data_IF_470060556012
#
_entry.id   IF_470060556012
#
_cell.length_a   1.000
_cell.length_b   1.000
_cell.length_c   1.000
_cell.angle_alpha   90.00
_cell.angle_beta   90.00
_cell.angle_gamma   90.00
#
_symmetry.space_group_name_H-M   'P 1'
#
loop_
_entity.id
_entity.type
_entity.pdbx_description
1 polymer ?
#
# COMPACT_ATOMS: atom_id res chain seq x y z
N UNK A 1 29.62 4.51 17.00
CA UNK A 1 29.55 5.91 16.38
C UNK A 1 28.96 6.26 17.93
N UNK A 2 29.61 7.66 17.99
CA UNK A 2 29.49 8.40 19.08
C UNK A 2 28.37 9.14 18.45
N UNK A 3 27.41 9.85 19.35
CA UNK A 3 26.20 10.90 19.65
C UNK A 3 26.35 12.14 18.59
N UNK A 4 27.75 12.96 18.49
CA UNK A 4 28.68 13.54 17.72
C UNK A 4 28.59 13.11 16.70
N UNK A 5 29.02 11.85 16.02
CA UNK A 5 29.29 11.36 14.38
C UNK A 5 28.11 11.22 13.74
N UNK A 6 26.80 10.68 14.88
CA UNK A 6 25.22 11.04 14.09
C UNK A 6 24.61 12.02 13.63
N UNK A 7 24.78 13.08 14.39
CA UNK A 7 24.33 14.60 14.10
C UNK A 7 25.15 15.40 13.28
N UNK A 8 26.64 14.95 12.45
CA UNK A 8 27.59 14.97 12.32
C UNK A 8 27.28 14.62 10.46
N UNK A 9 27.09 13.33 10.17
CA UNK A 9 26.05 12.68 9.60
C UNK A 9 24.34 13.35 8.84
N UNK A 10 23.85 13.78 9.85
CA UNK A 10 22.39 14.44 9.32
C UNK A 10 22.52 15.77 9.03
N UNK A 11 23.79 16.47 9.60
CA UNK A 11 23.73 17.64 9.23
C UNK A 11 24.61 17.67 7.41
N UNK A 12 25.10 16.87 7.10
CA UNK A 12 25.78 16.63 5.81
C UNK A 12 24.71 15.85 4.59
N UNK A 13 23.78 15.23 5.38
CA UNK A 13 22.60 14.62 4.41
C UNK A 13 21.92 16.09 4.45
N UNK A 14 21.76 17.31 4.99
CA UNK A 14 20.79 17.87 5.46
C UNK A 14 21.62 19.11 4.48
N UNK A 15 22.59 19.09 4.33
CA UNK A 15 22.98 20.28 3.22
C UNK A 15 23.46 19.90 1.97
N UNK A 16 23.65 18.55 1.61
CA UNK A 16 23.41 17.66 0.48
C UNK A 16 22.30 18.36 -0.21
N UNK A 17 20.87 17.73 0.76
CA UNK A 17 19.60 18.00 0.16
C UNK A 17 19.05 19.15 -0.23
N UNK A 18 19.47 20.34 0.41
CA UNK A 18 19.29 21.57 0.55
C UNK A 18 19.73 22.22 -0.69
N UNK A 19 21.19 21.67 -0.94
CA UNK A 19 21.83 22.28 -2.21
C UNK A 19 21.19 21.77 -3.58
N UNK A 20 20.74 20.08 -3.05
CA UNK A 20 19.89 19.76 -4.70
C UNK A 20 18.97 20.38 -5.19
N UNK A 21 18.40 20.56 -3.83
CA UNK A 21 16.84 21.58 -3.84
C UNK A 21 16.64 23.07 -4.49
N UNK A 22 17.87 23.42 -4.21
CA UNK A 22 18.23 24.71 -5.09
C UNK A 22 18.22 24.97 -6.38
N UNK A 23 19.41 23.47 -7.05
CA UNK A 23 19.87 23.16 -8.00
C UNK A 23 19.05 23.16 -9.02
N UNK A 24 17.79 22.04 -8.39
CA UNK A 24 16.87 22.00 -8.93
C UNK A 24 15.56 22.52 -9.41
N UNK A 25 15.25 23.39 -8.74
CA UNK A 25 14.27 24.39 -7.69
C UNK A 25 13.55 23.44 -7.59
N UNK A 26 13.62 22.97 -7.07
CA UNK A 26 12.66 21.74 -5.77
C UNK A 26 12.05 20.68 -6.67
N UNK A 27 12.58 20.56 -8.11
CA UNK A 27 12.07 19.76 -9.19
C UNK A 27 13.24 18.40 -9.16
N UNK A 28 12.75 16.92 -8.15
CA UNK A 28 13.61 16.22 -7.77
C UNK A 28 13.36 15.10 -9.17
N UNK A 29 14.38 14.92 -10.16
CA UNK A 29 13.81 13.56 -10.98
C UNK A 29 14.59 12.40 -10.65
N UNK A 30 14.31 10.69 -10.68
CA UNK A 30 15.16 10.03 -10.77
C UNK A 30 16.79 9.61 -10.54
N UNK A 31 17.54 10.41 -11.35
CA UNK A 31 18.77 10.18 -11.27
C UNK A 31 19.21 11.43 -10.33
N UNK A 32 18.58 12.45 -9.75
CA UNK A 32 19.12 13.15 -8.92
C UNK A 32 18.51 12.40 -7.17
N UNK A 33 17.16 11.66 -7.01
CA UNK A 33 17.16 11.10 -5.99
C UNK A 33 17.94 9.80 -6.06
N UNK A 34 18.35 9.29 -6.64
CA UNK A 34 19.77 8.18 -6.76
C UNK A 34 20.78 8.66 -6.03
N UNK A 35 21.08 9.78 -6.21
CA UNK A 35 22.49 10.50 -5.61
C UNK A 35 22.14 10.70 -4.14
N UNK A 36 20.78 10.95 -3.91
CA UNK A 36 20.85 11.58 -2.19
C UNK A 36 20.77 9.86 -1.16
N UNK A 37 19.67 9.12 -1.71
CA UNK A 37 19.43 7.90 -1.23
C UNK A 37 20.35 6.81 -0.62
N UNK A 38 21.54 6.76 -1.03
CA UNK A 38 22.80 5.94 -0.40
C UNK A 38 23.09 7.16 0.85
N UNK A 39 22.56 8.06 1.29
CA UNK A 39 23.27 8.73 2.40
C UNK A 39 22.09 8.75 3.33
N UNK A 40 21.01 8.64 2.98
CA UNK A 40 20.12 8.75 3.41
C UNK A 40 19.70 7.16 4.23
N UNK A 41 20.09 6.16 3.10
CA UNK A 41 20.35 4.63 3.96
C UNK A 41 21.50 4.60 4.95
N UNK A 42 22.28 5.48 4.95
CA UNK A 42 23.39 5.09 5.64
C UNK A 42 22.90 5.72 7.52
N UNK A 43 21.69 6.91 7.00
CA UNK A 43 21.42 7.92 8.23
C UNK A 43 19.83 6.55 9.07
N UNK A 44 19.54 6.22 7.79
CA UNK A 44 18.48 5.07 8.66
C UNK A 44 18.82 4.16 9.56
N UNK A 45 20.64 3.54 9.23
CA UNK A 45 21.16 2.17 10.28
C UNK A 45 21.78 3.25 11.59
N UNK A 46 21.68 4.49 11.67
CA UNK A 46 22.36 4.90 12.78
C UNK A 46 21.62 5.71 13.57
N UNK A 47 19.95 5.73 13.26
CA UNK A 47 18.81 6.58 13.88
C UNK A 47 17.52 5.15 14.30
N UNK A 48 17.06 5.70 14.95
CA UNK A 48 15.70 5.09 14.70
C UNK A 48 14.61 6.32 14.26
N UNK A 49 13.31 5.76 13.76
CA UNK A 49 12.46 6.64 13.12
C UNK A 49 12.09 7.88 13.40
N UNK A 50 11.82 7.93 15.09
CA UNK A 50 11.73 8.71 16.03
C UNK A 50 12.51 9.80 16.32
N UNK A 51 14.31 9.28 15.91
CA UNK A 51 15.19 9.97 16.41
C UNK A 51 15.31 10.76 15.11
N UNK A 52 15.30 10.16 13.96
CA UNK A 52 15.46 10.77 12.76
C UNK A 52 14.29 12.24 12.37
N UNK A 53 13.19 11.63 12.48
CA UNK A 53 12.29 12.65 12.08
C UNK A 53 12.38 13.73 13.28
N UNK A 54 12.13 13.61 14.57
CA UNK A 54 12.52 14.87 15.18
C UNK A 54 13.95 15.86 14.96
N UNK A 55 14.37 15.16 14.38
CA UNK A 55 16.16 15.92 14.23
C UNK A 55 16.15 16.62 12.99
N UNK A 56 15.58 15.88 11.61
CA UNK A 56 15.29 15.93 10.07
C UNK A 56 14.17 16.42 10.23
N UNK A 57 13.91 18.47 10.02
CA UNK A 57 13.44 19.18 10.05
C UNK A 57 12.75 18.93 8.17
N UNK A 58 13.07 18.49 7.82
CA UNK A 58 12.80 18.64 5.85
C UNK A 58 12.38 17.17 5.80
N UNK A 59 12.30 16.20 6.79
CA UNK A 59 11.35 15.34 6.57
C UNK A 59 10.59 15.13 5.85
N UNK A 60 9.59 16.09 5.73
CA UNK A 60 8.46 16.21 5.28
C UNK A 60 8.17 16.81 3.70
N UNK A 61 9.45 17.34 3.05
CA UNK A 61 9.91 17.64 2.29
C UNK A 61 10.08 16.47 1.56
N UNK A 62 11.28 15.64 1.96
CA UNK A 62 11.94 14.40 1.49
C UNK A 62 11.28 13.82 1.72
N UNK A 63 10.27 13.52 2.02
CA UNK A 63 9.02 12.51 2.42
C UNK A 63 8.44 12.82 1.25
N UNK A 64 7.67 13.90 0.78
CA UNK A 64 6.49 14.46 -0.44
C UNK A 64 7.51 14.11 -2.02
N UNK A 65 8.93 14.28 -1.99
CA UNK A 65 9.80 14.18 -3.46
C UNK A 65 9.68 12.33 -3.16
N UNK A 66 10.51 11.80 -2.18
CA UNK A 66 10.59 10.29 -2.23
C UNK A 66 8.87 9.71 -3.18
N UNK A 67 7.85 10.07 -2.25
CA UNK A 67 6.42 10.07 -2.83
C UNK A 67 6.26 10.17 -4.39
N UNK A 68 6.28 11.51 -4.24
CA UNK A 68 6.49 11.73 -5.96
C UNK A 68 6.93 11.30 -7.16
N UNK A 69 8.16 10.65 -6.52
CA UNK A 69 8.90 10.39 -7.89
C UNK A 69 8.47 8.75 -7.59
N UNK A 70 8.24 7.93 -7.26
CA UNK A 70 8.07 6.64 -6.62
C UNK A 70 7.06 6.74 -7.87
N UNK A 71 5.58 7.63 -7.17
CA UNK A 71 4.10 7.34 -7.87
C UNK A 71 4.86 7.91 -9.73
N UNK A 72 5.35 8.59 -10.06
CA UNK A 72 5.64 9.08 -11.26
C UNK A 72 5.87 7.73 -11.92
N UNK A 73 7.29 6.98 -11.45
CA UNK A 73 8.23 6.08 -12.07
C UNK A 73 6.90 4.66 -11.94
N UNK A 74 5.81 4.36 -11.02
CA UNK A 74 5.17 3.92 -11.13
C UNK A 74 3.93 3.59 -12.19
N UNK A 75 3.65 4.98 -12.23
CA UNK A 75 2.24 5.22 -13.48
C UNK A 75 3.22 5.50 -14.84
N UNK A 76 4.06 5.65 -14.98
CA UNK A 76 5.09 5.39 -16.19
C UNK A 76 4.85 4.18 -16.46
N UNK A 77 5.49 3.00 -15.68
CA UNK A 77 5.67 1.70 -16.13
C UNK A 77 4.31 0.74 -16.16
N UNK A 78 3.16 1.22 -15.05
CA UNK A 78 1.82 1.07 -15.96
C UNK A 78 1.03 1.44 -17.05
N UNK A 79 1.64 2.41 -17.23
CA UNK A 79 1.31 3.11 -18.75
C UNK A 79 1.52 1.88 -20.20
N UNK A 80 0.97 0.54 -19.87
CA UNK A 80 1.34 -0.30 -20.89
C UNK A 80 0.17 -1.23 -21.79
N UNK A 81 -0.09 -1.04 -22.58
CA UNK A 81 -1.44 -1.49 -22.87
C UNK A 81 -1.37 -2.91 -22.44
N UNK A 82 -0.12 -3.65 -22.13
CA UNK A 82 -0.33 -5.41 -21.93
C UNK A 82 -0.01 -5.38 -20.45
N UNK A 83 -1.25 -5.80 -19.46
CA UNK A 83 -1.20 -5.69 -18.25
C UNK A 83 -0.19 -6.31 -17.21
N UNK A 84 -0.13 -7.78 -17.90
CA UNK A 84 1.25 -8.70 -17.53
C UNK A 84 2.58 -7.69 -17.80
N UNK A 85 2.77 -7.47 -18.61
CA UNK A 85 3.76 -6.54 -18.89
C UNK A 85 4.19 -5.33 -18.04
N UNK A 86 2.84 -4.72 -17.46
CA UNK A 86 2.83 -3.11 -16.89
C UNK A 86 3.01 -4.24 -15.25
N UNK A 87 2.39 -5.21 -14.99
CA UNK A 87 2.62 -5.92 -13.81
C UNK A 87 4.39 -6.14 -13.42
N UNK A 88 5.10 -6.80 -14.39
CA UNK A 88 6.57 -7.40 -14.09
C UNK A 88 7.18 -5.73 -14.51
N UNK A 89 6.82 -4.87 -14.99
CA UNK A 89 7.76 -3.61 -14.89
C UNK A 89 7.54 -3.26 -13.45
N UNK A 90 6.51 -2.50 -13.16
CA UNK A 90 6.17 -2.47 -11.59
C UNK A 90 6.92 -3.29 -11.08
N UNK A 91 6.60 -4.47 -10.60
CA UNK A 91 7.70 -5.31 -10.02
C UNK A 91 9.13 -5.57 -9.78
N UNK A 92 9.18 -5.32 -11.01
CA UNK A 92 10.76 -4.65 -11.46
C UNK A 92 11.48 -3.54 -10.80
N UNK A 93 10.98 -2.43 -11.06
CA UNK A 93 11.11 -1.45 -10.16
C UNK A 93 10.96 -1.61 -8.56
N UNK A 94 10.09 -1.77 -8.24
CA UNK A 94 9.80 -1.95 -6.68
C UNK A 94 10.60 -3.35 -5.93
N UNK A 95 11.39 -4.00 -6.76
CA UNK A 95 11.95 -5.34 -6.12
C UNK A 95 13.24 -4.80 -5.40
N UNK A 96 12.55 -5.94 -4.45
CA UNK A 96 14.10 -6.29 -3.19
C UNK A 96 15.76 -6.75 -3.99
N UNK A 97 15.42 -6.65 -4.87
CA UNK A 97 17.18 -6.97 -5.58
C UNK A 97 17.61 -6.02 -6.52
N UNK A 98 18.72 -5.68 -7.22
CA UNK A 98 19.97 -6.10 -5.99
C UNK A 98 19.26 -4.64 -4.58
N UNK A 99 20.07 -5.03 -3.14
CA UNK A 99 19.45 -4.68 -2.24
C UNK A 99 19.09 -3.31 -1.80
N UNK A 100 20.07 -2.29 -2.78
CA UNK A 100 20.23 -0.85 -3.37
C UNK A 100 19.63 -0.43 -4.25
N UNK A 101 18.43 -1.25 -4.77
CA UNK A 101 17.83 -1.03 -5.81
C UNK A 101 17.15 0.33 -5.73
N UNK A 102 16.94 1.16 -6.66
CA UNK A 102 15.80 2.71 -6.73
C UNK A 102 14.87 2.73 -6.07
N UNK A 103 14.01 2.24 -6.93
CA UNK A 103 12.62 1.85 -6.29
C UNK A 103 12.10 1.48 -4.92
N UNK A 104 13.10 0.43 -4.30
CA UNK A 104 13.00 -0.44 -3.04
C UNK A 104 13.88 0.37 -2.25
N UNK A 105 14.71 1.44 -2.53
CA UNK A 105 15.27 2.05 -1.89
C UNK A 105 14.32 3.46 -1.12
N UNK A 106 13.71 3.65 -2.07
CA UNK A 106 12.49 4.79 -2.06
C UNK A 106 11.61 3.94 -1.13
N UNK A 107 10.95 2.65 -1.18
CA UNK A 107 9.92 2.00 -0.36
C UNK A 107 10.25 2.23 0.75
N UNK A 108 11.80 1.65 1.64
CA UNK A 108 12.26 1.29 2.70
C UNK A 108 12.17 2.79 3.34
N UNK A 109 12.76 3.90 2.67
CA UNK A 109 12.63 5.21 2.94
C UNK A 109 11.36 5.78 3.60
N UNK A 110 10.62 5.60 2.86
CA UNK A 110 9.65 6.13 3.17
C UNK A 110 8.81 5.33 4.49
N UNK A 111 8.93 3.45 4.05
CA UNK A 111 8.39 2.78 5.16
C UNK A 111 9.10 3.20 6.69
N UNK A 112 10.61 3.51 6.68
CA UNK A 112 11.19 4.03 7.83
C UNK A 112 10.34 5.56 8.51
N UNK A 113 10.56 6.51 7.54
CA UNK A 113 9.97 7.77 7.99
C UNK A 113 8.54 7.67 8.58
N UNK A 114 7.34 6.45 8.05
CA UNK A 114 6.28 6.20 8.29
C UNK A 114 6.11 5.50 9.94
N UNK A 115 7.15 4.63 9.97
CA UNK A 115 7.30 4.25 11.15
C UNK A 115 7.60 4.96 12.28
N UNK A 116 7.92 6.35 12.38
CA UNK A 116 7.57 7.15 13.00
C UNK A 116 6.59 7.54 14.20
N UNK A 117 5.17 7.04 13.01
CA UNK A 117 4.36 7.35 13.49
C UNK A 117 3.34 9.20 13.60
N UNK A 118 4.36 9.53 13.44
CA UNK A 118 4.06 11.02 13.22
C UNK A 118 3.06 11.48 12.16
N UNK A 119 2.22 12.20 12.52
CA UNK A 119 0.89 11.96 12.03
C UNK A 119 1.10 13.38 10.57
N UNK A 120 1.86 14.72 10.64
CA UNK A 120 2.77 15.74 9.86
C UNK A 120 3.01 15.25 8.40
N UNK A 121 3.84 13.32 8.58
CA UNK A 121 4.61 12.80 7.33
C UNK A 121 3.03 12.14 7.02
N UNK A 122 1.81 12.02 7.39
CA UNK A 122 0.91 11.86 6.16
C UNK A 122 0.51 12.89 5.19
N UNK A 123 0.23 14.07 5.79
CA UNK A 123 0.03 15.03 3.85
C UNK A 123 0.78 15.08 2.93
N UNK A 124 2.21 14.83 3.34
CA UNK A 124 2.89 14.56 1.87
C UNK A 124 2.74 13.48 0.94
N UNK A 125 2.37 12.31 1.94
CA UNK A 125 1.56 11.14 1.43
C UNK A 125 0.66 11.22 0.22
N UNK A 126 -0.18 11.93 0.65
CA UNK A 126 -1.51 11.69 0.36
C UNK A 126 -1.61 12.80 -0.40
N UNK A 127 -0.88 13.60 -0.70
CA UNK A 127 -0.53 14.41 -1.49
C UNK A 127 0.12 14.03 -3.07
N UNK A 128 1.00 13.46 -2.88
CA UNK A 128 1.70 12.49 -3.61
C UNK A 128 0.74 11.72 -4.43
N UNK A 129 -0.30 11.51 -4.03
CA UNK A 129 -1.33 10.01 -4.08
C UNK A 129 -0.66 8.61 -4.07
N UNK A 130 0.14 8.08 -3.35
CA UNK A 130 0.95 7.19 -3.03
C UNK A 130 0.07 6.42 -2.65
N UNK A 131 -0.63 5.95 -1.77
CA UNK A 131 -1.56 5.20 -1.02
C UNK A 131 -2.45 4.48 -2.11
N UNK A 132 -3.32 5.54 -2.94
CA UNK A 132 -4.38 5.43 -4.07
C UNK A 132 -3.04 4.64 -5.37
N UNK A 133 -1.88 5.08 -5.26
CA UNK A 133 -0.60 3.88 -6.52
C UNK A 133 -0.58 2.73 -5.93
N UNK A 134 -0.38 2.80 -4.18
CA UNK A 134 0.20 1.33 -4.22
C UNK A 134 -1.23 0.56 -4.10
N UNK A 135 -2.16 0.91 -4.07
CA UNK A 135 -3.88 -0.02 -4.10
C UNK A 135 -3.72 -0.46 -5.50
N UNK A 136 -3.66 0.47 -6.27
CA UNK A 136 -3.01 -0.23 -7.95
C UNK A 136 -2.06 -1.08 -8.16
N UNK A 137 -1.02 -0.89 -7.29
CA UNK A 137 -0.01 -1.79 -7.66
C UNK A 137 -0.85 -3.19 -6.96
N UNK A 138 -0.72 -3.55 -5.55
CA UNK A 138 -1.72 -4.64 -5.30
C UNK A 138 -2.50 -4.95 -5.96
N UNK A 139 -3.78 -4.34 -6.51
CA UNK A 139 -3.87 -4.75 -7.89
C UNK A 139 -3.75 -5.35 -8.72
N UNK A 140 -2.80 -4.50 -9.22
CA UNK A 140 -1.98 -5.21 -10.73
C UNK A 140 -0.96 -6.25 -10.60
N UNK A 141 -0.78 -6.68 -8.94
CA UNK A 141 0.17 -8.02 -8.80
C UNK A 141 -0.22 -9.02 -9.11
N UNK A 142 -2.05 -8.93 -9.40
CA UNK A 142 -2.93 -10.27 -9.77
C UNK A 142 -2.04 -10.96 -10.92
N UNK A 143 -1.71 -9.84 -11.75
CA UNK A 143 -1.21 -10.25 -13.44
C UNK A 143 0.23 -10.77 -13.54
N UNK A 144 1.07 -11.01 -12.56
CA UNK A 144 1.93 -11.44 -11.77
C UNK A 144 2.57 -13.09 -11.88
N UNK A 145 3.81 -13.43 -12.79
CA UNK A 145 3.60 -14.94 -13.23
C UNK A 145 3.89 -15.61 -11.93
N UNK A 146 3.47 -16.97 -11.66
CA UNK A 146 3.47 -17.98 -10.57
C UNK A 146 4.71 -18.74 -10.80
N UNK A 147 4.98 -18.63 -12.11
CA UNK A 147 6.34 -20.30 -12.05
C UNK A 147 7.41 -19.28 -12.18
N UNK A 148 8.20 -19.38 -11.30
CA UNK A 148 9.26 -18.76 -11.15
C UNK A 148 9.64 -19.34 -10.34
N UNK A 149 11.56 -18.95 -10.10
CA UNK A 149 12.42 -19.67 -9.44
C UNK A 149 12.29 -19.34 -7.79
N UNK A 150 12.68 -20.01 -6.72
CA UNK A 150 13.18 -19.62 -5.53
C UNK A 150 13.25 -18.68 -5.26
N UNK A 151 14.75 -18.23 -5.94
CA UNK A 151 14.70 -16.59 -5.54
C UNK A 151 13.89 -15.55 -5.81
N UNK A 152 13.55 -16.08 -6.93
CA UNK A 152 12.40 -14.54 -7.42
C UNK A 152 11.17 -14.92 -6.51
N UNK A 153 10.85 -16.10 -5.61
CA UNK A 153 9.59 -16.33 -4.73
C UNK A 153 10.11 -15.36 -3.64
N UNK A 154 11.84 -15.73 -2.94
CA UNK A 154 12.18 -15.12 -2.18
C UNK A 154 12.13 -13.41 -1.95
N UNK A 155 12.38 -12.86 -3.29
CA UNK A 155 12.22 -11.45 -3.77
C UNK A 155 11.17 -10.70 -3.78
N UNK A 156 10.13 -11.56 -3.82
CA UNK A 156 8.17 -11.01 -3.83
C UNK A 156 7.93 -11.38 -2.77
N UNK A 157 8.40 -12.02 -1.47
CA UNK A 157 8.08 -12.24 -0.37
C UNK A 157 8.79 -11.33 0.22
N UNK A 158 9.77 -10.97 0.18
CA UNK A 158 10.31 -9.12 0.86
C UNK A 158 9.53 -8.06 0.52
N UNK A 159 9.40 -8.08 -1.05
CA UNK A 159 8.34 -6.60 -1.31
C UNK A 159 7.21 -6.65 -0.95
N UNK A 160 6.37 -8.17 -0.18
CA UNK A 160 5.37 -8.42 0.25
C UNK A 160 5.19 -8.02 1.54
N UNK A 161 5.98 -8.59 1.91
CA UNK A 161 6.41 -8.25 3.84
C UNK A 161 6.51 -6.49 4.21
N UNK A 162 7.42 -5.76 3.35
CA UNK A 162 7.63 -4.12 3.52
C UNK A 162 6.10 -3.63 2.83
N UNK A 163 5.70 -3.75 1.54
CA UNK A 163 4.39 -3.00 1.49
C UNK A 163 3.09 -3.12 2.04
N UNK A 164 2.77 -4.50 2.77
CA UNK A 164 2.22 -4.84 3.46
C UNK A 164 2.36 -3.73 4.75
N UNK A 165 3.49 -3.74 5.37
CA UNK A 165 3.80 -3.37 7.13
C UNK A 165 3.31 -1.74 6.54
N UNK A 166 4.16 -1.16 5.11
CA UNK A 166 4.02 0.42 4.74
C UNK A 166 1.96 0.30 4.81
N UNK A 167 1.47 -0.12 4.25
CA UNK A 167 -0.28 -0.02 3.74
C UNK A 167 -0.77 0.26 5.17
N UNK A 168 -0.78 -1.28 5.71
CA UNK A 168 -1.49 -1.35 7.37
C UNK A 168 -1.32 -0.08 8.05
N UNK A 169 0.27 0.50 8.11
CA UNK A 169 0.84 1.66 8.83
C UNK A 169 -0.25 3.01 8.14
N UNK A 170 -0.57 2.88 6.98
CA UNK A 170 -1.12 4.18 6.33
C UNK A 170 -2.62 4.16 6.48
N UNK A 171 -3.41 2.77 6.17
CA UNK A 171 -4.65 2.72 6.09
C UNK A 171 -5.08 2.78 7.51
N UNK A 172 -4.44 3.07 8.69
CA UNK A 172 -4.99 2.99 10.08
C UNK A 172 -5.73 4.55 10.32
N UNK A 173 -5.10 5.58 9.72
CA UNK A 173 -5.37 6.69 9.67
C UNK A 173 -6.66 7.48 8.30
N UNK A 174 -7.33 8.51 9.10
CA UNK A 174 -8.56 9.22 8.10
C UNK A 174 -7.87 9.73 7.14
N UNK A 175 -6.95 10.17 6.87
CA UNK A 175 -6.38 11.32 6.03
C UNK A 175 -5.71 10.27 4.67
N UNK A 176 -5.94 8.64 5.05
CA UNK A 176 -5.33 8.11 3.71
C UNK A 176 -6.31 6.99 3.45
N UNK A 177 -7.55 7.29 4.17
CA UNK A 177 -9.14 6.29 3.22
C UNK A 177 -9.71 7.45 3.01
N UNK A 178 -9.66 9.23 3.26
CA UNK A 178 -10.17 9.84 2.32
C UNK A 178 -9.42 10.10 1.16
N UNK A 179 -8.05 9.81 1.40
CA UNK A 179 -7.11 9.92 -0.05
C UNK A 179 -8.03 8.89 -1.07
N UNK A 180 -7.71 7.66 -0.29
CA UNK A 180 -8.19 6.65 -1.03
C UNK A 180 -10.15 6.78 -1.96
N UNK A 181 -10.77 7.43 -1.42
CA UNK A 181 -12.20 7.53 -1.55
C UNK A 181 -12.44 8.89 -2.80
N UNK A 182 -11.65 9.78 -2.26
CA UNK A 182 -11.38 11.21 -3.10
C UNK A 182 -10.83 10.43 -4.41
N UNK A 183 -9.48 9.56 -4.79
CA UNK A 183 -9.41 8.92 -5.92
C UNK A 183 -10.07 8.00 -6.75
N UNK A 184 -11.20 7.44 -5.47
CA UNK A 184 -11.82 6.12 -5.90
C UNK A 184 -11.39 4.61 -6.52
N UNK A 185 -10.19 4.82 -5.63
CA UNK A 185 -9.58 3.53 -5.36
C UNK A 185 -9.87 2.49 -4.60
N UNK A 186 -10.45 2.99 -3.19
CA UNK A 186 -10.94 2.17 -2.58
C UNK A 186 -11.75 1.27 -3.00
N UNK A 187 -12.54 0.91 -3.79
CA UNK A 187 -12.93 -0.54 -4.47
C UNK A 187 -12.14 -1.36 -4.86
N UNK A 188 -11.16 -0.69 -5.36
CA UNK A 188 -10.46 -1.90 -5.32
C UNK A 188 -9.92 -3.22 -4.82
N UNK A 189 -9.64 -2.62 -3.21
CA UNK A 189 -9.14 -3.19 -2.01
C UNK A 189 -10.34 -4.51 -2.03
N UNK A 190 -11.50 -4.00 -2.18
CA UNK A 190 -12.53 -5.27 -2.30
C UNK A 190 -12.72 -6.00 -3.54
N UNK A 191 -12.45 -5.21 -4.33
CA UNK A 191 -12.45 -6.55 -5.63
C UNK A 191 -10.83 -7.45 -5.43
N UNK A 192 -9.68 -7.02 -5.00
CA UNK A 192 -8.43 -7.89 -4.61
C UNK A 192 -8.87 -8.66 -3.68
N UNK A 193 -9.48 -8.28 -2.51
CA UNK A 193 -9.92 -8.97 -1.24
C UNK A 193 -10.85 -10.35 -2.05
N UNK A 194 -11.66 -10.06 -3.08
CA UNK A 194 -12.54 -11.09 -3.32
C UNK A 194 -11.86 -11.41 -4.91
N UNK A 195 -10.63 -11.41 -5.01
CA UNK A 195 -10.14 -12.32 -6.45
C UNK A 195 -10.30 -13.43 -5.85
N UNK A 196 -10.69 -14.23 -7.04
CA UNK A 196 -10.42 -15.60 -7.46
C UNK A 196 -9.33 -16.47 -8.18
N UNK A 197 -8.45 -15.44 -8.64
CA UNK A 197 -7.51 -15.37 -9.60
C UNK A 197 -6.60 -16.70 -8.91
N UNK A 198 -6.09 -17.84 -9.62
CA UNK A 198 -6.03 -19.21 -9.85
C UNK A 198 -4.04 -18.76 -9.03
N UNK A 199 -3.67 -17.75 -8.59
CA UNK A 199 -2.21 -17.52 -8.92
C UNK A 199 -1.75 -18.37 -7.25
N UNK A 200 -0.91 -18.90 -7.00
CA UNK A 200 -0.15 -19.94 -5.71
C UNK A 200 -0.21 -18.37 -4.94
N UNK A 201 0.43 -17.98 -5.28
CA UNK A 201 0.08 -16.40 -4.09
C UNK A 201 -1.17 -15.74 -3.31
N UNK A 202 -2.03 -16.47 -2.91
CA UNK A 202 -2.99 -16.06 -2.29
C UNK A 202 -2.91 -14.48 -1.68
N UNK A 203 -1.12 -14.39 -1.28
CA UNK A 203 -0.64 -13.41 -0.39
C UNK A 203 -1.48 -12.12 -0.81
N UNK A 204 -1.67 -11.45 -2.21
CA UNK A 204 -2.20 -10.18 -2.28
C UNK A 204 -3.58 -10.04 -2.36
N UNK A 205 -4.18 -11.53 -2.42
CA UNK A 205 -5.90 -11.05 -2.13
C UNK A 205 -5.84 -10.78 -0.11
N UNK A 206 -5.30 -11.64 0.31
CA UNK A 206 -5.01 -10.92 2.12
C UNK A 206 -4.94 -9.58 2.36
N UNK A 207 -3.53 -9.46 1.96
CA UNK A 207 -3.03 -8.26 1.66
C UNK A 207 -4.13 -7.16 1.82
N UNK A 208 -5.20 -7.21 0.56
CA UNK A 208 -6.24 -6.12 0.11
C UNK A 208 -7.02 -6.12 1.47
N UNK A 209 -7.50 -7.28 1.63
CA UNK A 209 -8.37 -7.63 3.20
C UNK A 209 -8.03 -7.01 4.02
N UNK A 210 -6.85 -7.16 4.72
CA UNK A 210 -6.15 -6.85 6.06
C UNK A 210 -6.20 -5.71 5.39
N UNK A 211 -5.95 -4.36 4.75
CA UNK A 211 -6.48 -2.94 4.66
C UNK A 211 -7.61 -2.76 4.31
N UNK A 212 -8.54 -3.23 4.16
CA UNK A 212 -10.18 -3.32 4.36
C UNK A 212 -11.01 -2.85 5.97
N UNK A 213 -10.24 -4.68 6.14
CA UNK A 213 -10.08 -4.74 8.27
C UNK A 213 -9.58 -3.47 9.10
N UNK A 214 -8.56 -3.19 8.45
CA UNK A 214 -7.53 -1.93 9.00
C UNK A 214 -8.48 -0.20 8.88
N UNK A 215 -9.10 -0.02 7.74
CA UNK A 215 -9.67 1.06 7.58
C UNK A 215 -10.58 1.06 8.26
N UNK A 216 -11.61 -0.02 8.14
CA UNK A 216 -13.01 -0.22 8.64
C UNK A 216 -12.62 -0.26 10.40
N UNK A 217 -11.78 -0.65 10.88
CA UNK A 217 -11.67 -0.72 12.26
C UNK A 217 -11.03 0.64 12.98
N UNK A 218 -10.16 1.09 12.18
CA UNK A 218 -9.73 2.80 12.63
C UNK A 218 -9.47 4.27 12.15
N UNK A 219 -10.36 3.61 10.56
CA UNK A 219 -10.33 4.99 9.74
C UNK A 219 -11.81 5.24 9.18
N UNK A 220 -12.87 4.55 10.22
CA UNK A 220 -14.40 4.37 9.59
C UNK A 220 -15.01 5.92 9.94
N UNK A 221 -15.10 6.52 9.27
CA UNK A 221 -15.97 7.40 8.94
C UNK A 221 -17.24 7.61 8.07
N UNK A 222 -17.84 8.77 8.35
CA UNK A 222 -19.37 8.67 7.32
C UNK A 222 -19.03 8.42 5.78
N UNK A 223 -17.93 9.39 5.36
CA UNK A 223 -17.84 9.45 4.25
C UNK A 223 -16.79 8.39 3.57
N UNK A 224 -15.78 7.40 4.46
CA UNK A 224 -15.67 5.75 4.16
C UNK A 224 -17.05 5.09 3.80
N UNK A 225 -18.19 5.31 5.43
CA UNK A 225 -19.31 4.42 4.93
C UNK A 225 -20.05 4.86 3.78
N UNK A 226 -20.88 6.24 3.47
CA UNK A 226 -20.94 6.63 2.13
C UNK A 226 -20.34 6.03 1.28
N UNK A 227 -18.93 6.17 1.04
CA UNK A 227 -18.36 5.48 -0.51
C UNK A 227 -18.48 3.90 -0.28
N UNK A 228 -18.26 2.91 0.46
CA UNK A 228 -18.80 2.02 0.79
C UNK A 228 -20.11 1.04 0.07
N UNK A 229 -20.94 2.07 0.67
CA UNK A 229 -22.07 1.51 0.23
C UNK A 229 -22.70 2.19 -1.12
N UNK A 230 -22.12 3.57 -1.47
CA UNK A 230 -22.49 3.92 -2.63
C UNK A 230 -22.03 3.69 -3.96
N UNK A 231 -20.64 3.10 -3.77
CA UNK A 231 -19.92 1.96 -4.43
C UNK A 231 -19.94 0.42 -4.92
N UNK A 232 -21.09 0.18 -3.74
CA UNK A 232 -21.53 -0.60 -3.79
C UNK A 232 -20.46 -2.29 -3.28
N UNK A 233 -19.30 -1.38 -2.90
CA UNK A 233 -18.20 -2.64 -2.42
C UNK A 233 -18.35 -3.69 -2.13
N UNK A 234 -19.56 -4.28 -0.96
CA UNK A 234 -20.14 -5.32 -0.87
C UNK A 234 -21.03 -5.81 -1.75
N UNK A 235 -21.32 -5.41 -2.28
CA UNK A 235 -21.80 -6.05 -3.86
C UNK A 235 -21.08 -6.91 -4.96
N UNK A 236 -20.06 -5.50 -5.05
CA UNK A 236 -18.92 -6.49 -5.81
C UNK A 236 -18.11 -7.47 -5.31
N UNK A 237 -18.13 -7.56 -3.65
CA UNK A 237 -17.26 -8.45 -3.47
C UNK A 237 -17.96 -9.77 -3.51
N UNK A 238 -19.54 -9.85 -3.39
CA UNK A 238 -20.21 -11.16 -3.17
C UNK A 238 -20.56 -11.51 -4.91
N UNK A 239 -20.85 -10.38 -5.97
CA UNK A 239 -20.64 -11.08 -6.88
C UNK A 239 -19.31 -11.83 -7.30
N UNK A 240 -18.29 -11.73 -7.05
CA UNK A 240 -17.50 -12.70 -7.35
C UNK A 240 -17.38 -14.02 -6.58
N UNK A 241 -18.44 -14.40 -5.83
CA UNK A 241 -18.55 -15.32 -4.83
C UNK A 241 -19.59 -16.17 -5.75
N UNK A 242 -20.79 -15.54 -6.42
CA UNK A 242 -21.79 -16.24 -7.43
C UNK A 242 -21.20 -16.38 -9.15
N UNK A 243 -20.23 -15.48 -9.21
CA UNK A 243 -19.98 -15.79 -10.79
C UNK A 243 -19.31 -16.93 -11.28
N UNK A 244 -18.45 -17.74 -10.84
CA UNK A 244 -17.39 -18.88 -11.02
C UNK A 244 -17.56 -20.06 -10.42
N UNK A 245 -16.95 -21.25 -10.46
CA UNK A 245 -17.01 -22.12 -10.13
C UNK A 245 -15.78 -22.35 -9.17
N UNK A 246 -15.79 -22.16 -8.28
CA UNK A 246 -15.05 -21.97 -6.86
C UNK A 246 -15.26 -22.75 -6.39
N UNK A 247 -13.20 -23.25 -5.47
CA UNK A 247 -13.55 -24.32 -5.00
C UNK A 247 -13.68 -24.30 -3.67
N UNK A 248 -14.43 -25.64 -2.93
CA UNK A 248 -15.11 -25.24 -1.76
C UNK A 248 -14.20 -24.47 -0.94
N UNK A 249 -12.63 -24.75 -0.67
CA UNK A 249 -11.87 -24.43 0.19
C UNK A 249 -11.71 -22.83 0.08
N UNK A 250 -11.51 -22.10 -1.12
CA UNK A 250 -11.49 -20.65 -1.46
C UNK A 250 -12.68 -20.22 -0.99
N UNK A 251 -13.56 -20.86 -1.27
CA UNK A 251 -15.04 -20.20 -1.25
C UNK A 251 -14.90 -19.88 0.85
N UNK A 252 -14.86 -20.58 0.97
CA UNK A 252 -14.67 -20.82 2.87
C UNK A 252 -13.95 -19.81 3.28
N UNK A 253 -12.94 -19.14 2.40
CA UNK A 253 -12.01 -18.24 3.38
C UNK A 253 -12.80 -16.79 2.61
N UNK A 254 -12.91 -16.71 1.28
CA UNK A 254 -13.53 -15.89 0.94
C UNK A 254 -15.07 -14.94 2.00
N UNK A 255 -15.59 -15.95 2.26
CA UNK A 255 -16.97 -16.32 3.17
C UNK A 255 -16.85 -15.80 4.53
N UNK A 256 -15.61 -16.27 4.62
CA UNK A 256 -15.16 -16.02 6.48
C UNK A 256 -14.31 -14.30 6.30
N UNK A 257 -13.71 -14.12 5.58
CA UNK A 257 -13.35 -12.81 4.98
C UNK A 257 -14.27 -12.05 5.36
N UNK A 258 -15.68 -12.81 4.44
CA UNK A 258 -16.89 -11.02 4.52
C UNK A 258 -17.08 -11.26 5.41
N UNK A 259 -17.55 -12.19 6.24
CA UNK A 259 -18.16 -12.18 7.82
C UNK A 259 -17.50 -11.54 8.82
N UNK A 260 -16.24 -12.02 8.79
CA UNK A 260 -15.19 -11.32 9.34
C UNK A 260 -15.32 -9.95 9.16
N UNK A 261 -15.04 -9.13 8.10
CA UNK A 261 -15.36 -7.87 7.86
C UNK A 261 -16.73 -7.22 8.35
N UNK A 262 -18.15 -7.62 8.24
CA UNK A 262 -18.97 -7.71 8.14
C UNK A 262 -19.30 -7.39 10.20
N UNK A 263 -18.36 -8.25 11.05
CA UNK A 263 -18.37 -8.31 12.50
C UNK A 263 -17.49 -7.35 12.63
N UNK A 264 -16.74 -6.80 11.72
CA UNK A 264 -16.10 -5.83 12.52
C UNK A 264 -16.67 -4.53 11.94
N UNK A 265 -17.17 -4.23 10.93
CA UNK A 265 -17.92 -3.22 11.00
C UNK A 265 -19.06 -2.40 11.82
N UNK A 266 -19.65 -3.87 12.42
CA UNK A 266 -20.75 -3.67 13.26
C UNK A 266 -20.12 -2.69 14.78
N UNK A 267 -19.48 -2.86 14.93
CA UNK A 267 -18.54 -1.86 16.05
C UNK A 267 -18.60 -0.36 15.05
N UNK A 268 -18.83 -0.13 14.22
CA UNK A 268 -19.10 1.11 13.94
C UNK A 268 -20.47 1.35 13.38
N UNK A 269 -21.23 0.39 12.51
CA UNK A 269 -22.55 0.53 11.57
C UNK A 269 -23.05 -0.67 11.24
N UNK A 270 -24.30 -0.33 10.83
CA UNK A 270 -25.19 -1.63 10.63
C UNK A 270 -25.24 -1.64 9.26
N UNK A 271 -25.24 -0.73 8.73
CA UNK A 271 -25.58 -0.58 7.07
C UNK A 271 -24.64 -1.45 6.18
N UNK A 272 -23.41 -2.10 6.83
CA UNK A 272 -22.92 -2.97 5.21
C UNK A 272 -22.95 -4.22 6.11
N UNK A 273 -23.98 -4.89 7.03
CA UNK A 273 -24.51 -5.71 7.02
C UNK A 273 -26.40 -5.87 6.67
N UNK A 274 -26.98 -4.63 6.03
CA UNK A 274 -28.13 -4.73 5.55
C UNK A 274 -27.85 -4.28 4.28
N UNK A 275 -26.83 -4.18 3.93
CA UNK A 275 -25.88 -4.15 2.34
C UNK A 275 -25.68 -5.43 1.93
N UNK A 276 -25.55 -6.53 2.66
CA UNK A 276 -24.90 -8.08 2.68
C UNK A 276 -26.31 -8.50 3.12
N UNK A 277 -27.06 -8.17 3.72
CA UNK A 277 -28.65 -9.23 3.60
C UNK A 277 -29.62 -8.64 2.12
N UNK A 278 -29.25 -7.58 2.11
CA UNK A 278 -30.49 -7.45 0.68
C UNK A 278 -29.49 -8.11 -0.50
N UNK A 279 -28.45 -8.68 -0.68
CA UNK A 279 -27.66 -9.15 -1.44
C UNK A 279 -27.95 -10.85 -1.40
N UNK A 280 -28.73 -10.92 -0.58
CA UNK A 280 -29.54 -12.71 -0.14
C UNK A 280 -27.80 -13.29 0.74
N UNK A 281 -26.88 -12.47 1.30
CA UNK A 281 -25.92 -13.08 1.41
C UNK A 281 -25.93 -14.19 3.10
N UNK A 282 -26.73 -13.90 3.93
CA UNK A 282 -26.76 -15.07 4.63
C UNK A 282 -26.92 -16.48 3.66
N UNK A 283 -28.01 -16.68 2.86
CA UNK A 283 -28.79 -17.66 2.15
C UNK A 283 -27.42 -18.05 1.26
N UNK A 284 -26.59 -17.35 0.88
CA UNK A 284 -25.36 -18.03 -0.18
C UNK A 284 -24.41 -18.75 1.05
N UNK A 285 -24.16 -18.25 2.17
CA UNK A 285 -23.36 -19.02 3.51
C UNK A 285 -24.14 -20.19 3.75
N UNK A 286 -25.85 -20.22 4.23
CA UNK A 286 -26.06 -21.48 4.41
C UNK A 286 -26.17 -22.23 3.46
N UNK A 287 -26.26 -22.46 2.08
CA UNK A 287 -25.75 -22.73 0.66
C UNK A 287 -24.57 -23.25 0.77
N UNK A 288 -23.98 -22.65 1.21
CA UNK A 288 -22.33 -23.73 0.84
C UNK A 288 -22.12 -24.51 2.25
N UNK A 289 -22.72 -24.37 3.47
CA UNK A 289 -22.52 -25.09 4.37
C UNK A 289 -23.70 -26.54 4.36
N UNK A 290 -24.44 -26.67 3.56
CA UNK A 290 -25.19 -27.93 3.81
C UNK A 290 -24.61 -28.41 2.01
#
# INVERSE_FOLDING_TARGET
>A
MGTTDKSIALLQFRKSFTHILKETNGRVDEATLAKILPDFNKLMHIYTPDDLVSQFKESSEFLQILSEVLVREIRKLANNENIAQAALAVYGLLKAHPPDAFGWSIVKSISFLISSGQIRLLDPICKASLPSTLVKVFYLFFDLPNDVDAAELGHRRRLYDSLVVLMCSLCAYDAVAEELIQRDDMVLLFLGAASTSQLDEQIWRDANFTFICTIVQRAMNDSVLKYIHTKGCISHYMQQLSGQKIEDSQMSILLANMLDLLKISAEHTTLLIEDFIVLNGFDVVVEFCV
#
